data_IF_589393454355
#
_entry.id   IF_589393454355
#
_cell.length_a   1.000
_cell.length_b   1.000
_cell.length_c   1.000
_cell.angle_alpha   90.00
_cell.angle_beta   90.00
_cell.angle_gamma   90.00
#
_symmetry.space_group_name_H-M   'P 1'
#
loop_
_entity.id
_entity.type
_entity.pdbx_description
1 polymer ?
#
# COMPACT_ATOMS: atom_id res chain seq x y z
N UNK A 1 -19.11 -2.76 17.05
CA UNK A 1 -18.00 -2.85 16.08
C UNK A 1 -16.81 -3.25 16.08
N UNK A 2 -16.34 -4.28 15.49
CA UNK A 2 -14.69 -4.04 16.05
C UNK A 2 -13.91 -4.76 14.85
N UNK A 3 -13.65 -3.59 13.65
CA UNK A 3 -13.23 -3.33 12.81
C UNK A 3 -11.11 -3.71 12.65
N UNK A 4 -10.74 -4.81 11.62
CA UNK A 4 -9.35 -4.64 11.77
C UNK A 4 -8.80 -3.98 10.48
N UNK A 5 -7.60 -3.39 10.90
CA UNK A 5 -7.22 -2.50 9.72
C UNK A 5 -5.84 -2.63 9.74
N UNK A 6 -5.50 -2.99 8.17
CA UNK A 6 -4.00 -3.47 7.65
C UNK A 6 -3.21 -2.82 6.55
N UNK A 7 -2.25 -2.35 6.39
CA UNK A 7 -1.52 -1.68 5.06
C UNK A 7 -0.04 -2.36 5.12
N UNK A 8 0.57 -2.44 4.26
CA UNK A 8 2.01 -2.60 3.50
C UNK A 8 1.86 -4.08 4.61
N UNK A 9 1.30 -4.79 3.48
CA UNK A 9 1.05 -6.57 3.37
C UNK A 9 2.01 -7.39 2.79
N UNK A 10 2.50 -6.91 1.74
CA UNK A 10 3.78 -7.16 1.06
C UNK A 10 3.59 -8.46 1.02
N UNK A 11 2.70 -9.42 0.41
CA UNK A 11 2.64 -10.94 0.23
C UNK A 11 2.87 -11.75 1.54
N UNK A 12 2.90 -11.37 2.38
CA UNK A 12 2.26 -11.55 3.95
C UNK A 12 1.46 -12.42 3.86
N UNK A 13 0.81 -13.27 3.28
CA UNK A 13 -0.46 -14.01 3.07
C UNK A 13 -0.85 -14.86 4.33
N UNK A 14 -0.24 -15.32 5.28
CA UNK A 14 -0.37 -16.21 6.40
C UNK A 14 -0.68 -15.08 7.65
N UNK A 15 -0.07 -14.12 7.76
CA UNK A 15 -0.55 -13.20 8.72
C UNK A 15 -2.17 -12.72 7.97
N UNK A 16 -1.71 -12.29 7.10
CA UNK A 16 -3.23 -11.54 6.54
C UNK A 16 -4.53 -12.22 6.70
N UNK A 17 -4.67 -13.97 6.49
CA UNK A 17 -5.51 -14.55 6.37
C UNK A 17 -5.87 -14.77 8.53
N UNK A 18 -4.53 -14.57 8.99
CA UNK A 18 -5.20 -14.36 10.51
C UNK A 18 -5.78 -12.74 10.84
N UNK A 19 -5.65 -11.97 9.85
CA UNK A 19 -6.15 -10.46 10.24
C UNK A 19 -7.48 -10.79 10.66
N UNK A 20 -8.17 -11.27 9.82
CA UNK A 20 -9.82 -11.55 9.91
C UNK A 20 -10.42 -12.10 11.46
N UNK A 21 -9.57 -12.26 11.88
CA UNK A 21 -9.52 -13.47 13.36
C UNK A 21 -10.70 -12.83 14.31
N UNK A 22 -11.84 -13.24 14.54
CA UNK A 22 -12.67 -11.96 15.56
C UNK A 22 -12.83 -10.37 15.17
N UNK A 23 -12.77 -9.98 13.86
CA UNK A 23 -13.31 -8.99 13.64
C UNK A 23 -14.57 -8.97 12.46
N UNK A 24 -15.34 -8.21 12.78
CA UNK A 24 -16.95 -7.71 12.41
C UNK A 24 -16.41 -7.33 10.67
N UNK A 25 -15.27 -6.63 10.33
CA UNK A 25 -14.90 -6.38 8.64
C UNK A 25 -13.37 -6.11 9.35
N UNK A 26 -12.53 -5.77 8.03
CA UNK A 26 -11.50 -5.77 8.07
C UNK A 26 -11.29 -4.74 6.62
N UNK A 27 -10.24 -3.96 6.67
CA UNK A 27 -9.76 -2.81 5.83
C UNK A 27 -8.40 -3.11 5.87
N UNK A 28 -8.03 -3.21 4.18
CA UNK A 28 -7.14 -3.33 3.78
C UNK A 28 -6.05 -2.10 3.02
N UNK A 29 -5.26 -1.69 3.01
CA UNK A 29 -5.01 -0.33 3.03
C UNK A 29 -3.68 -0.17 1.83
N UNK A 30 -3.98 -1.61 0.91
CA UNK A 30 -2.79 -1.55 -0.12
C UNK A 30 -1.83 -1.97 0.56
N UNK A 31 -0.78 -2.38 -0.91
CA UNK A 31 0.58 -2.82 -0.69
C UNK A 31 0.47 -4.49 -0.56
N UNK A 32 -0.50 -4.81 -1.33
CA UNK A 32 -0.57 -6.36 -1.27
C UNK A 32 0.30 -6.88 -1.59
N UNK A 33 1.15 -6.44 -2.84
CA UNK A 33 1.78 -6.84 -3.66
C UNK A 33 3.58 -6.83 -2.74
N UNK A 34 4.45 -8.09 -2.92
CA UNK A 34 5.90 -8.30 -2.73
C UNK A 34 6.58 -8.29 -3.84
N UNK A 35 6.86 -6.77 -4.56
CA UNK A 35 7.51 -6.91 -6.23
C UNK A 35 8.98 -7.65 -5.75
N UNK A 36 9.47 -6.57 -4.48
CA UNK A 36 11.29 -6.36 -4.15
C UNK A 36 10.79 -7.25 -2.52
N UNK A 37 11.77 -8.33 -1.89
CA UNK A 37 11.34 -8.42 -0.22
C UNK A 37 12.97 -7.96 -0.22
N UNK A 38 13.46 -6.76 0.44
CA UNK A 38 14.84 -6.27 1.28
C UNK A 38 14.95 -7.05 1.99
N UNK A 39 14.26 -7.82 2.86
CA UNK A 39 14.96 -9.23 3.88
C UNK A 39 15.31 -10.09 3.52
N UNK A 40 14.36 -10.56 2.46
CA UNK A 40 14.27 -12.26 2.78
C UNK A 40 14.04 -12.16 1.10
N UNK A 41 15.57 -12.18 0.62
CA UNK A 41 15.92 -12.24 -0.97
C UNK A 41 15.32 -13.18 -1.68
N UNK A 42 15.06 -14.38 -1.37
CA UNK A 42 14.10 -15.61 -2.47
C UNK A 42 12.75 -15.16 -2.40
N UNK A 43 11.85 -14.43 -1.55
CA UNK A 43 10.72 -13.85 -1.74
C UNK A 43 10.58 -12.90 -2.28
N UNK A 44 8.85 -12.68 -2.62
CA UNK A 44 8.81 -11.58 -3.52
C UNK A 44 9.02 -11.46 -4.97
N UNK A 45 8.29 -11.19 -6.18
CA UNK A 45 8.48 -11.40 -7.53
C UNK A 45 9.76 -11.46 -8.25
N UNK A 46 10.48 -10.76 -7.73
CA UNK A 46 12.01 -10.73 -8.14
C UNK A 46 12.90 -12.01 -7.58
N UNK A 47 12.26 -12.56 -6.20
CA UNK A 47 13.18 -13.07 -5.91
C UNK A 47 12.65 -14.73 -6.34
N UNK A 48 11.50 -14.81 -6.70
CA UNK A 48 10.66 -15.87 -7.99
C UNK A 48 11.34 -15.95 -8.87
N UNK A 49 11.67 -14.40 -9.64
CA UNK A 49 12.44 -14.81 -11.12
C UNK A 49 13.68 -14.73 -11.45
N UNK A 50 14.09 -14.17 -10.25
CA UNK A 50 15.95 -14.15 -10.63
C UNK A 50 17.07 -14.64 -9.19
N UNK A 51 16.04 -15.38 -8.15
CA UNK A 51 16.63 -15.96 -7.16
C UNK A 51 17.64 -14.93 -6.05
N UNK A 52 17.95 -15.60 -4.61
CA UNK A 52 18.01 -14.94 -3.38
C UNK A 52 19.42 -13.56 -3.86
N UNK A 53 20.58 -14.41 -4.85
CA UNK A 53 21.50 -13.97 -4.82
C UNK A 53 21.49 -12.47 -5.84
N UNK A 54 20.95 -12.66 -6.44
CA UNK A 54 20.44 -11.55 -7.60
C UNK A 54 19.95 -10.49 -6.95
N UNK A 55 18.50 -10.88 -5.78
CA UNK A 55 17.93 -9.80 -5.74
C UNK A 55 18.78 -8.73 -4.26
N UNK A 56 19.59 -9.70 -3.51
CA UNK A 56 20.62 -9.44 -2.66
C UNK A 56 21.89 -8.14 -2.89
N UNK A 57 22.10 -8.57 -4.25
CA UNK A 57 22.71 -7.77 -5.09
C UNK A 57 22.19 -6.47 -5.52
N UNK A 58 20.75 -6.51 -6.18
CA UNK A 58 19.82 -5.51 -6.20
C UNK A 58 19.69 -4.68 -5.06
N UNK A 59 19.38 -4.96 -4.25
CA UNK A 59 19.42 -4.27 -2.79
C UNK A 59 20.53 -3.45 -2.15
N UNK A 60 21.75 -4.50 -2.34
CA UNK A 60 23.23 -3.42 -1.99
C UNK A 60 23.24 -2.59 -3.22
N UNK A 61 23.21 -2.94 -4.68
CA UNK A 61 22.61 -1.74 -5.09
C UNK A 61 22.18 -0.55 -5.11
N UNK A 62 20.66 -0.83 -4.16
CA UNK A 62 19.83 0.32 -4.01
C UNK A 62 20.44 1.26 -2.70
N UNK A 63 20.88 0.63 -1.95
CA UNK A 63 21.91 1.53 -0.44
C UNK A 63 22.47 1.84 -1.12
N UNK A 64 23.74 1.57 -2.00
CA UNK A 64 25.33 1.71 -1.62
C UNK A 64 26.01 2.27 -3.30
N UNK A 65 25.43 1.94 -4.18
CA UNK A 65 25.35 2.18 -5.71
C UNK A 65 25.05 3.52 -6.38
N UNK A 66 25.25 3.51 -7.36
CA UNK A 66 24.24 4.87 -7.99
C UNK A 66 23.10 4.34 -8.56
N UNK A 67 22.39 5.39 -9.36
CA UNK A 67 20.98 5.00 -9.71
C UNK A 67 21.31 4.26 -11.04
N UNK A 68 22.30 5.15 -11.78
CA UNK A 68 23.09 3.83 -12.91
C UNK A 68 23.19 2.36 -13.36
N UNK A 69 24.03 2.20 -11.88
CA UNK A 69 24.59 1.24 -11.83
C UNK A 69 23.41 -0.05 -11.60
N UNK A 70 22.25 0.15 -10.69
CA UNK A 70 21.57 -0.03 -9.87
C UNK A 70 20.33 -0.75 -11.43
N UNK A 71 19.89 0.61 -12.41
CA UNK A 71 19.44 0.63 -13.44
C UNK A 71 19.84 -0.54 -14.23
N UNK A 72 20.99 -0.48 -14.70
CA UNK A 72 22.00 -1.79 -15.37
C UNK A 72 21.98 -2.60 -15.06
N UNK A 73 22.05 -3.16 -13.86
CA UNK A 73 21.99 -3.93 -13.07
C UNK A 73 20.48 -4.53 -13.40
N UNK A 74 19.22 -4.07 -12.87
CA UNK A 74 17.79 -4.27 -13.39
C UNK A 74 17.56 -4.62 -14.81
N UNK A 75 18.45 -3.90 -15.46
CA UNK A 75 17.85 -4.76 -16.70
C UNK A 75 18.79 -5.50 -17.35
N UNK A 76 20.25 -5.87 -16.99
CA UNK A 76 20.66 -7.13 -16.99
C UNK A 76 19.49 -8.41 -16.65
N UNK A 77 18.95 -8.49 -15.16
CA UNK A 77 18.21 -9.08 -14.96
C UNK A 77 16.79 -9.11 -15.96
N UNK A 78 16.43 -8.64 -16.21
CA UNK A 78 15.45 -8.63 -17.36
C UNK A 78 15.68 -8.89 -18.56
N UNK A 79 17.01 -8.81 -19.12
CA UNK A 79 17.59 -9.60 -20.22
C UNK A 79 17.75 -11.05 -20.23
N UNK A 80 17.52 -11.73 -19.09
CA UNK A 80 17.73 -12.92 -19.06
C UNK A 80 16.21 -13.75 -19.30
N UNK A 81 15.12 -13.09 -19.02
CA UNK A 81 13.80 -13.46 -19.49
C UNK A 81 13.30 -13.39 -21.00
N UNK A 82 12.99 -14.82 -21.91
CA UNK A 82 12.79 -14.21 -22.98
C UNK A 82 11.39 -13.44 -23.21
N UNK A 83 10.50 -13.70 -21.95
CA UNK A 83 9.06 -12.55 -21.85
C UNK A 83 9.27 -12.18 -20.56
N UNK A 84 9.67 -11.15 -19.80
CA UNK A 84 9.48 -10.32 -18.83
C UNK A 84 8.33 -9.73 -18.50
N UNK A 85 7.26 -9.22 -19.76
CA UNK A 85 6.18 -9.39 -19.51
C UNK A 85 5.19 -10.39 -18.83
N UNK A 86 4.90 -11.33 -19.37
CA UNK A 86 4.26 -12.31 -19.01
C UNK A 86 5.20 -13.38 -18.04
N UNK A 87 5.99 -13.02 -17.46
CA UNK A 87 6.68 -13.50 -16.47
C UNK A 87 6.17 -12.87 -15.28
N UNK A 88 6.12 -11.20 -15.42
CA UNK A 88 5.71 -10.91 -14.07
C UNK A 88 4.04 -10.12 -14.06
N UNK A 89 3.48 -10.86 -15.13
CA UNK A 89 2.11 -11.05 -14.76
C UNK A 89 1.90 -11.77 -13.80
N UNK A 90 2.32 -13.35 -15.02
CA UNK A 90 2.23 -14.71 -14.04
C UNK A 90 2.32 -14.43 -12.82
N UNK A 91 3.57 -13.95 -12.43
CA UNK A 91 3.92 -13.81 -10.83
C UNK A 91 2.95 -12.91 -10.06
N UNK A 92 2.80 -11.42 -10.94
CA UNK A 92 1.19 -10.73 -10.01
C UNK A 92 0.55 -11.77 -10.05
N UNK A 93 -0.10 -12.59 -10.94
CA UNK A 93 -1.08 -13.48 -11.01
C UNK A 93 -1.70 -14.28 -9.84
N UNK A 94 -0.19 -15.12 -9.25
CA UNK A 94 -0.20 -16.22 -8.14
C UNK A 94 0.01 -15.37 -6.78
N UNK A 95 0.74 -14.05 -7.10
CA UNK A 95 0.77 -13.57 -5.57
C UNK A 95 -0.86 -13.25 -4.69
N UNK A 96 -1.88 -12.63 -5.73
CA UNK A 96 -2.86 -12.28 -5.85
C UNK A 96 -3.73 -13.22 -5.26
N UNK A 97 -4.10 -14.45 -6.01
CA UNK A 97 -4.33 -15.47 -5.74
C UNK A 97 -4.52 -15.88 -4.55
N UNK A 98 -2.92 -16.14 -4.27
CA UNK A 98 -2.44 -16.45 -2.39
C UNK A 98 -3.36 -15.07 -1.48
N UNK A 99 -3.14 -14.37 -1.73
CA UNK A 99 -3.22 -12.72 -1.15
C UNK A 99 -4.69 -12.40 -0.93
N UNK A 100 -5.56 -12.69 -2.15
CA UNK A 100 -7.03 -12.15 -1.96
C UNK A 100 -7.69 -13.68 -1.39
N UNK A 101 -7.21 -15.07 -2.15
CA UNK A 101 -7.63 -16.28 -1.01
C UNK A 101 -7.48 -15.97 0.15
N UNK A 102 -6.48 -15.91 0.81
CA UNK A 102 -6.31 -15.61 2.44
C UNK A 102 -7.47 -14.27 3.45
N UNK A 103 -8.30 -13.56 2.67
CA UNK A 103 -9.26 -12.54 3.00
C UNK A 103 -10.30 -13.13 3.65
N UNK A 104 -10.57 -13.47 4.90
CA UNK A 104 -11.36 -14.44 5.73
C UNK A 104 -12.68 -13.83 6.33
N UNK A 105 -12.78 -11.97 6.41
CA UNK A 105 -13.20 -11.50 6.76
C UNK A 105 -14.17 -10.35 5.62
N UNK A 106 -15.83 -10.47 5.73
CA UNK A 106 -16.13 -9.30 4.97
C UNK A 106 -14.83 -7.84 5.09
N UNK A 107 -14.49 -7.62 3.64
CA UNK A 107 -13.19 -6.99 3.49
C UNK A 107 -13.39 -5.67 2.18
N UNK A 108 -12.96 -4.38 3.23
CA UNK A 108 -12.84 -3.23 2.61
C UNK A 108 -11.65 -3.00 1.85
N UNK A 109 -11.43 -2.92 0.88
CA UNK A 109 -9.61 -2.66 0.35
C UNK A 109 -9.48 -1.53 -0.69
N UNK A 110 -8.27 -0.91 -0.32
CA UNK A 110 -7.87 0.02 -1.51
C UNK A 110 -6.67 -0.12 -2.02
N UNK A 111 -5.76 0.10 -3.10
CA UNK A 111 -4.79 -0.12 -3.75
C UNK A 111 -3.69 0.10 -3.07
N UNK A 112 -2.54 -0.20 -3.26
CA UNK A 112 -1.23 0.81 -2.66
C UNK A 112 -0.25 1.10 -3.96
N UNK A 113 0.68 1.49 -3.34
CA UNK A 113 1.51 2.08 -4.60
C UNK A 113 2.05 1.00 -5.25
N UNK A 114 2.07 -0.75 -4.51
CA UNK A 114 3.05 -1.57 -5.15
C UNK A 114 2.25 -2.21 -6.30
N UNK A 115 0.68 -2.34 -5.73
CA UNK A 115 -0.50 -2.77 -6.74
C UNK A 115 -1.01 -2.12 -8.04
N UNK A 116 -1.69 -3.44 -8.31
CA UNK A 116 -2.07 -3.17 -9.65
C UNK A 116 -3.87 -3.56 -9.44
N UNK A 117 -4.68 -2.06 -9.34
CA UNK A 117 -6.22 -2.63 -9.10
C UNK A 117 -6.85 -2.61 -10.01
N UNK A 118 -6.16 -2.51 -11.89
CA UNK A 118 -6.93 -3.09 -12.84
C UNK A 118 -6.86 -4.51 -12.78
N UNK A 119 -6.21 -5.53 -11.86
CA UNK A 119 -6.52 -6.67 -12.01
C UNK A 119 -7.11 -7.28 -10.53
N UNK A 120 -7.72 -6.19 -9.57
CA UNK A 120 -8.15 -6.59 -8.69
C UNK A 120 -9.40 -7.12 -8.64
N UNK A 121 -10.74 -6.73 -9.54
CA UNK A 121 -11.65 -7.24 -9.98
C UNK A 121 -11.82 -8.49 -10.29
N UNK A 122 -10.47 -9.55 -10.70
CA UNK A 122 -10.51 -10.93 -10.87
C UNK A 122 -10.06 -11.55 -9.73
N UNK A 123 -9.90 -11.00 -8.82
CA UNK A 123 -9.86 -11.33 -7.62
C UNK A 123 -10.77 -11.38 -6.26
N UNK A 124 -11.50 -10.47 -6.64
CA UNK A 124 -12.77 -9.67 -5.57
C UNK A 124 -13.91 -9.99 -5.99
N UNK A 125 -13.78 -11.32 -5.19
CA UNK A 125 -15.20 -12.18 -5.02
C UNK A 125 -16.11 -11.40 -4.07
N UNK A 126 -17.56 -11.50 -4.07
CA UNK A 126 -18.63 -11.09 -3.21
C UNK A 126 -18.18 -10.63 -1.62
N UNK A 127 -17.36 -11.30 -1.17
CA UNK A 127 -17.04 -11.10 0.29
C UNK A 127 -15.59 -9.35 0.15
N UNK A 128 -15.40 -9.08 -0.78
CA UNK A 128 -14.25 -7.94 -0.56
C UNK A 128 -15.11 -7.00 -1.61
N UNK A 129 -15.20 -5.72 -1.26
CA UNK A 129 -15.34 -4.26 -1.49
C UNK A 129 -13.90 -3.51 -1.89
N UNK A 130 -14.05 -3.31 -3.21
CA UNK A 130 -12.63 -2.37 -3.55
C UNK A 130 -12.65 -1.40 -3.98
N UNK A 131 -12.22 0.21 -3.10
CA UNK A 131 -12.74 1.30 -3.15
C UNK A 131 -11.57 2.28 -3.12
N UNK A 132 -11.96 3.09 -4.07
CA UNK A 132 -10.73 4.32 -4.48
C UNK A 132 -11.05 5.55 -4.93
N UNK A 133 -11.75 6.80 -3.81
CA UNK A 133 -12.27 7.88 -4.19
C UNK A 133 -13.66 7.57 -3.83
N UNK A 134 -14.14 7.12 -2.92
CA UNK A 134 -15.04 6.28 -2.82
C UNK A 134 -15.28 6.28 -1.06
N UNK A 135 -17.17 6.20 -0.41
CA UNK A 135 -17.54 6.16 0.65
C UNK A 135 -18.19 4.83 0.76
N UNK A 136 -17.88 3.91 1.64
CA UNK A 136 -18.68 2.87 1.90
C UNK A 136 -18.76 3.16 3.49
N UNK A 137 -20.96 2.37 3.29
CA UNK A 137 -21.50 2.43 5.30
C UNK A 137 -21.12 1.01 5.90
N UNK A 138 -20.48 1.14 6.91
CA UNK A 138 -20.96 -0.03 7.60
C UNK A 138 -20.77 -0.10 9.11
N UNK A 139 -20.99 -0.97 9.83
CA UNK A 139 -21.43 -0.52 11.59
C UNK A 139 -22.03 0.76 11.71
N UNK A 140 -22.34 1.77 10.97
CA UNK A 140 -23.21 2.92 11.64
C UNK A 140 -22.03 3.98 11.34
N UNK A 141 -21.03 4.02 10.32
CA UNK A 141 -19.57 4.97 10.43
C UNK A 141 -20.04 5.01 8.27
N UNK A 142 -19.18 5.90 8.09
CA UNK A 142 -19.06 5.99 6.77
C UNK A 142 -17.55 6.21 6.41
N UNK A 143 -16.84 5.52 5.79
CA UNK A 143 -15.40 5.28 5.83
C UNK A 143 -15.00 5.79 4.27
N UNK A 144 -14.49 6.94 3.85
CA UNK A 144 -13.89 7.22 2.87
C UNK A 144 -12.34 6.80 2.61
N UNK A 145 -11.95 5.72 1.18
CA UNK A 145 -11.16 5.29 0.46
C UNK A 145 -10.81 6.12 -0.44
N UNK A 146 -9.35 6.13 -0.28
CA UNK A 146 -8.28 6.49 -1.23
C UNK A 146 -7.33 5.83 -1.42
N UNK A 147 -6.84 4.85 -2.58
CA UNK A 147 -5.84 4.47 -2.86
C UNK A 147 -4.18 5.06 -3.57
N UNK A 148 -3.23 4.39 -3.57
CA UNK A 148 -1.98 4.47 -3.98
C UNK A 148 -1.49 5.51 -3.94
N UNK A 149 0.04 6.11 -4.05
CA UNK A 149 0.94 7.33 -3.92
C UNK A 149 0.90 8.45 -4.89
N UNK A 150 1.53 9.48 -4.69
CA UNK A 150 1.65 10.32 -5.21
C UNK A 150 3.06 10.34 -6.19
N UNK A 151 2.53 10.43 -7.03
CA UNK A 151 3.99 10.48 -8.08
C UNK A 151 4.96 11.87 -8.21
N UNK A 152 6.41 11.53 -7.44
CA UNK A 152 7.06 12.50 -7.53
C UNK A 152 6.97 13.91 -8.16
N UNK A 153 7.43 15.33 -7.70
CA UNK A 153 7.45 16.46 -9.01
C UNK A 153 8.35 16.29 -9.83
N UNK A 154 8.24 16.37 -10.60
CA UNK A 154 9.20 16.18 -12.04
C UNK A 154 9.48 15.15 -12.43
N UNK A 155 8.75 13.68 -11.72
CA UNK A 155 9.02 12.79 -12.23
C UNK A 155 8.06 12.60 -13.81
N UNK A 156 8.31 11.92 -14.77
CA UNK A 156 7.03 11.21 -15.80
C UNK A 156 7.25 10.32 -15.67
N UNK A 157 6.26 8.86 -15.34
CA UNK A 157 6.25 7.74 -15.10
C UNK A 157 6.64 6.98 -16.51
N UNK A 158 7.02 6.00 -16.02
CA UNK A 158 8.42 5.00 -17.32
C UNK A 158 6.96 4.50 -17.97
N UNK A 159 6.79 4.36 -18.79
CA UNK A 159 6.02 3.47 -20.00
C UNK A 159 6.03 2.39 -20.50
N UNK A 160 7.19 2.19 -20.47
CA UNK A 160 7.78 0.80 -20.82
C UNK A 160 8.13 -0.38 -19.89
N UNK A 161 7.61 0.46 -18.92
CA UNK A 161 7.92 -1.19 -17.56
C UNK A 161 7.16 -2.47 -18.16
N UNK A 162 7.68 -3.26 -17.11
CA UNK A 162 6.98 -5.13 -17.69
C UNK A 162 5.50 -4.88 -15.65
N UNK A 163 5.88 -4.13 -14.89
CA UNK A 163 5.07 -3.52 -14.06
C UNK A 163 5.57 -2.04 -13.88
N UNK A 164 4.35 -1.93 -13.29
CA UNK A 164 3.64 0.09 -13.22
C UNK A 164 3.48 -0.14 -11.75
N UNK A 165 3.96 0.66 -11.01
CA UNK A 165 3.76 1.20 -9.39
C UNK A 165 2.51 2.13 -9.74
N UNK A 166 1.46 1.98 -9.03
CA UNK A 166 -0.06 2.95 -8.93
C UNK A 166 0.24 4.01 -8.15
N UNK A 167 1.07 5.28 -8.99
CA UNK A 167 1.34 6.32 -8.49
C UNK A 167 0.53 7.40 -9.46
N UNK A 168 0.17 8.49 -8.91
CA UNK A 168 -1.25 9.49 -9.31
C UNK A 168 -0.64 10.62 -9.25
N UNK A 169 -0.91 11.21 -10.24
CA UNK A 169 -0.52 12.73 -10.24
C UNK A 169 -1.35 13.49 -9.02
N UNK A 170 -0.79 14.91 -8.58
CA UNK A 170 -1.34 15.39 -7.53
C UNK A 170 -2.77 15.67 -7.93
N UNK A 171 -3.21 16.26 -9.30
CA UNK A 171 -4.51 16.42 -9.38
C UNK A 171 -5.24 15.21 -9.28
N UNK A 172 -4.63 13.92 -10.13
CA UNK A 172 -5.60 12.90 -10.02
C UNK A 172 -6.12 12.44 -8.39
N UNK A 173 -5.10 12.80 -7.87
CA UNK A 173 -5.37 12.11 -6.47
C UNK A 173 -6.02 13.03 -5.33
N UNK A 174 -5.74 14.48 -5.76
CA UNK A 174 -6.74 15.47 -4.80
C UNK A 174 -8.44 15.50 -5.83
N UNK A 175 -8.57 14.98 -6.79
CA UNK A 175 -10.00 14.91 -7.07
C UNK A 175 -10.27 13.85 -6.31
N UNK A 176 -9.83 12.22 -6.34
CA UNK A 176 -10.38 11.61 -5.72
C UNK A 176 -10.42 11.65 -4.05
N UNK A 177 -9.70 12.66 -3.06
CA UNK A 177 -10.31 12.98 -1.91
C UNK A 177 -10.79 13.92 -1.69
N UNK A 178 -11.29 15.00 -2.86
CA UNK A 178 -12.56 15.94 -2.74
C UNK A 178 -13.69 14.99 -2.90
N UNK A 179 -13.59 13.84 -3.70
CA UNK A 179 -14.90 13.16 -3.70
C UNK A 179 -15.65 12.82 -2.47
N UNK A 180 -14.52 12.63 -1.17
CA UNK A 180 -15.19 11.91 -0.41
C UNK A 180 -16.30 12.54 0.56
N UNK A 181 -17.46 12.56 0.83
CA UNK A 181 -18.26 13.42 1.49
C UNK A 181 -18.61 12.73 3.00
N UNK A 182 -18.57 13.79 4.12
CA UNK A 182 -19.51 13.37 5.57
C UNK A 182 -18.90 12.30 6.15
N UNK A 183 -17.10 11.82 5.67
CA UNK A 183 -16.55 10.46 6.33
C UNK A 183 -16.22 10.70 7.90
N UNK A 184 -16.51 9.67 8.59
CA UNK A 184 -16.62 9.41 9.85
C UNK A 184 -15.04 8.66 10.19
N UNK A 185 -14.64 8.12 8.93
CA UNK A 185 -13.12 7.51 9.11
C UNK A 185 -12.55 7.39 7.40
N UNK A 186 -10.99 8.01 7.80
CA UNK A 186 -10.50 7.82 6.32
C UNK A 186 -9.68 6.84 6.33
N UNK A 187 -9.78 6.32 4.97
CA UNK A 187 -8.61 5.05 4.96
C UNK A 187 -7.94 5.52 3.58
N UNK A 188 -6.67 5.50 3.63
CA UNK A 188 -5.74 5.82 2.72
C UNK A 188 -4.43 4.93 2.42
N UNK A 189 -3.75 4.91 1.45
CA UNK A 189 -2.76 4.03 1.66
C UNK A 189 -1.80 4.93 1.88
N UNK A 190 -1.74 6.14 1.52
CA UNK A 190 -0.17 7.50 2.07
C UNK A 190 -1.33 8.26 3.02
N UNK A 191 -0.24 8.77 4.01
CA UNK A 191 -0.29 9.39 5.11
C UNK A 191 -0.55 11.23 4.54
N UNK A 192 -1.34 11.74 5.32
CA UNK A 192 -1.78 12.96 5.70
C UNK A 192 -0.53 13.56 5.56
N UNK A 193 -0.04 15.00 4.42
CA UNK A 193 1.42 15.57 4.64
C UNK A 193 1.37 16.13 6.26
N UNK A 194 2.06 15.66 7.48
CA UNK A 194 2.54 15.68 8.44
C UNK A 194 3.63 15.07 8.32
N UNK A 195 4.97 16.35 8.88
CA UNK A 195 6.20 15.60 9.47
C UNK A 195 6.57 14.36 10.00
N UNK A 196 6.10 14.17 10.80
CA UNK A 196 6.05 13.15 12.25
C UNK A 196 5.38 11.74 11.88
N UNK A 197 4.50 11.71 10.55
CA UNK A 197 3.98 10.94 9.91
C UNK A 197 4.40 10.17 8.81
N UNK A 198 5.15 11.44 7.60
CA UNK A 198 6.29 10.83 6.98
C UNK A 198 7.33 10.82 6.94
N UNK A 199 8.51 11.30 8.03
CA UNK A 199 9.15 10.70 7.88
C UNK A 199 9.78 9.64 8.05
N UNK A 200 10.40 8.61 7.46
CA UNK A 200 10.44 7.44 7.40
C UNK A 200 12.33 7.21 8.42
N UNK A 201 12.55 6.66 9.24
CA UNK A 201 13.76 7.01 9.95
C UNK A 201 14.74 5.80 9.89
N UNK A 202 14.42 4.92 8.90
CA UNK A 202 15.19 3.61 8.40
C UNK A 202 15.68 4.94 7.08
N UNK A 203 14.83 4.47 6.32
CA UNK A 203 15.09 5.51 5.17
C UNK A 203 16.07 6.78 4.80
N UNK A 204 15.88 7.24 6.32
CA UNK A 204 16.44 8.59 6.95
C UNK A 204 16.18 9.59 5.63
N UNK A 205 14.75 9.54 5.10
CA UNK A 205 14.11 11.28 4.28
C UNK A 205 12.79 11.13 4.44
N UNK A 206 11.87 12.29 4.29
CA UNK A 206 10.72 12.23 3.86
C UNK A 206 9.64 11.47 2.71
N UNK A 207 9.09 10.56 3.03
CA UNK A 207 8.25 10.32 1.66
C UNK A 207 6.84 11.27 1.24
N UNK A 208 6.55 11.12 0.60
CA UNK A 208 5.20 11.99 0.19
C UNK A 208 4.21 11.63 1.09
N UNK A 209 3.53 12.80 1.92
CA UNK A 209 2.19 12.82 1.91
C UNK A 209 1.09 13.68 1.07
N UNK A 210 -0.25 13.59 1.71
CA UNK A 210 -1.16 14.18 1.01
C UNK A 210 -1.46 15.66 1.81
N UNK A 211 -1.39 16.06 1.07
CA UNK A 211 -2.20 18.00 1.34
C UNK A 211 -3.51 17.88 1.53
N UNK A 212 -4.07 17.32 0.44
CA UNK A 212 -5.46 17.61 0.20
C UNK A 212 -5.93 16.42 1.35
N UNK A 213 -5.57 15.38 1.46
CA UNK A 213 -5.81 14.62 3.26
C UNK A 213 -6.05 15.58 4.35
N UNK A 214 -5.02 16.43 4.62
CA UNK A 214 -4.78 17.36 6.04
C UNK A 214 -5.86 18.46 5.48
N UNK A 215 -6.64 18.60 4.33
CA UNK A 215 -7.40 19.73 3.70
C UNK A 215 -8.32 19.50 4.48
N UNK A 216 -8.73 17.84 4.18
CA UNK A 216 -10.58 17.46 4.20
C UNK A 216 -10.39 16.88 5.47
N UNK A 217 -9.21 16.44 6.63
CA UNK A 217 -9.23 16.33 7.58
C UNK A 217 -9.38 17.48 8.50
N UNK A 218 -9.06 18.15 8.12
CA UNK A 218 -9.26 20.17 8.76
C UNK A 218 -10.52 20.41 8.74
N UNK A 219 -11.57 20.18 7.42
CA UNK A 219 -12.76 20.26 7.24
C UNK A 219 -13.52 19.24 8.05
N UNK A 220 -13.95 18.43 7.60
CA UNK A 220 -14.75 17.40 8.08
C UNK A 220 -14.03 16.71 9.04
N UNK A 221 -13.06 16.23 9.97
CA UNK A 221 -12.79 16.65 11.13
C UNK A 221 -13.21 15.03 11.97
N UNK A 222 -12.89 14.21 10.90
CA UNK A 222 -13.38 12.61 11.04
C UNK A 222 -12.49 11.66 12.40
N UNK A 223 -13.01 10.94 12.54
CA UNK A 223 -12.71 10.34 14.07
C UNK A 223 -10.83 9.74 13.96
N UNK A 224 -11.03 9.20 13.34
CA UNK A 224 -10.04 8.23 12.87
C UNK A 224 -9.18 8.65 10.94
N UNK A 225 -8.01 8.36 10.95
CA UNK A 225 -7.28 8.76 9.55
C UNK A 225 -6.67 7.48 9.28
N UNK A 226 -6.73 6.40 8.67
CA UNK A 226 -6.05 5.36 8.94
C UNK A 226 -5.39 5.63 7.26
N UNK A 227 -4.13 4.67 7.67
CA UNK A 227 -3.20 4.80 6.40
C UNK A 227 -1.74 4.03 6.68
N UNK A 228 -1.12 3.58 5.61
CA UNK A 228 0.25 2.82 5.61
C UNK A 228 1.44 3.53 5.02
N UNK A 229 2.13 3.09 4.02
CA UNK A 229 3.22 3.53 3.02
C UNK A 229 4.61 3.86 3.80
N UNK A 230 4.42 4.48 4.55
CA UNK A 230 5.64 4.38 5.56
C UNK A 230 6.06 3.67 6.46
N UNK A 231 6.86 3.16 6.58
CA UNK A 231 7.68 1.52 7.08
C UNK A 231 7.61 1.99 8.86
N UNK A 232 8.69 2.52 8.61
CA UNK A 232 8.95 3.37 10.15
C UNK A 232 9.16 4.70 10.52
N UNK A 233 7.78 5.05 10.33
CA UNK A 233 7.25 6.89 10.66
C UNK A 233 7.98 7.30 12.27
N UNK A 234 8.46 8.56 12.14
CA UNK A 234 9.41 9.06 12.93
C UNK A 234 8.28 9.40 14.18
N UNK A 235 6.95 8.72 14.11
CA UNK A 235 5.42 8.28 15.07
C UNK A 235 4.58 7.57 14.29
N UNK A 236 4.08 6.61 15.23
CA UNK A 236 3.00 5.62 14.69
C UNK A 236 2.02 6.54 14.85
N UNK A 237 1.60 7.64 15.41
CA UNK A 237 0.42 8.12 15.43
C UNK A 237 0.52 9.90 15.78
N UNK A 238 -0.33 10.59 15.78
CA UNK A 238 -0.57 12.10 15.98
C UNK A 238 -1.96 12.20 16.02
N UNK A 239 -2.22 13.68 16.27
CA UNK A 239 -3.62 14.62 16.22
C UNK A 239 -3.44 15.89 14.96
N UNK A 240 -4.43 15.85 14.19
CA UNK A 240 -4.44 16.84 13.39
C UNK A 240 -6.52 17.14 14.08
N UNK A 241 -6.25 18.40 14.68
CA UNK A 241 -6.80 18.66 15.79
C UNK A 241 -7.32 17.64 16.55
N UNK A 242 -9.07 17.58 16.25
CA UNK A 242 -9.49 15.88 16.98
C UNK A 242 -9.34 14.59 16.18
N UNK A 243 -9.07 14.91 14.78
CA UNK A 243 -8.81 13.84 14.40
C UNK A 243 -7.47 13.05 14.76
N UNK A 244 -7.56 11.51 15.23
CA UNK A 244 -6.45 10.37 15.61
C UNK A 244 -6.26 10.13 14.02
N UNK A 245 -4.71 10.36 13.83
CA UNK A 245 -3.95 10.11 12.62
C UNK A 245 -3.30 8.75 12.74
N UNK A 246 -3.36 7.73 12.42
CA UNK A 246 -2.82 6.92 12.63
C UNK A 246 -2.26 5.45 11.78
N UNK A 247 -0.68 5.56 11.60
CA UNK A 247 -0.57 4.75 10.52
C UNK A 247 -0.24 2.87 11.35
N UNK A 248 -0.91 2.08 10.29
CA UNK A 248 -0.94 1.10 10.49
C UNK A 248 -0.42 -0.23 9.91
N UNK A 249 0.31 0.53 8.81
CA UNK A 249 1.39 -0.13 8.58
C UNK A 249 2.78 -0.50 9.74
N UNK A 250 3.93 -1.37 9.43
CA UNK A 250 4.00 -2.33 8.57
C UNK A 250 3.71 -3.57 8.45
N UNK A 251 2.52 -3.81 8.11
CA UNK A 251 1.90 -5.23 8.71
C UNK A 251 2.51 -6.68 8.33
N UNK A 252 3.17 -6.51 6.76
CA UNK A 252 4.67 -7.39 6.47
C UNK A 252 5.20 -7.87 7.67
N UNK A 253 5.74 -7.08 8.66
CA UNK A 253 6.42 -7.52 9.68
C UNK A 253 6.22 -7.73 11.21
N UNK A 254 4.88 -6.28 11.27
CA UNK A 254 4.12 -6.59 12.85
C UNK A 254 3.14 -7.86 13.04
N UNK A 255 2.21 -8.39 11.66
CA UNK A 255 1.76 -9.38 11.87
C UNK A 255 -0.03 -9.32 12.38
N UNK A 256 0.24 -8.00 12.86
CA UNK A 256 -0.60 -7.66 13.47
C UNK A 256 -1.41 -6.57 13.27
N UNK A 257 -3.10 -6.74 13.24
CA UNK A 257 -3.98 -6.06 12.85
C UNK A 257 -4.09 -4.29 13.52
N UNK A 258 -4.29 -3.12 13.46
CA UNK A 258 -4.90 -2.32 14.05
C UNK A 258 -6.27 -2.34 14.00
N UNK A 259 -6.51 -2.33 15.52
CA UNK A 259 -8.25 -2.20 15.65
C UNK A 259 -8.93 -0.82 15.90
N UNK A 260 -9.75 -0.73 15.24
CA UNK A 260 -10.86 -0.16 15.43
C UNK A 260 -12.06 -0.48 16.25
N UNK A 261 -12.63 -0.48 16.97
CA UNK A 261 -13.88 -0.18 17.89
C UNK A 261 -14.14 0.64 18.75
N UNK A 262 -15.90 0.60 18.23
CA UNK A 262 -17.04 1.60 18.76
C UNK A 262 -18.56 0.88 19.21
#
# INVERSE_FOLDING_TARGET
>A
MRVHVVSDVHGNADALKRAGDGADALIVLGDLLDFVDYREHDKGIMGALFGAEKVGEFARLRREGTRDETVAFSRSLWATLADPAAAVGDAIQDQYAILFGALTAPTFATPGNVDDPSLWPDFAGDGIQVLDGEVAEFGGLRFGFVGGALLPPNVVPRRNGFWRPYLRTREEYDVAVSALENVDVLCTHIPPAIPELTYDVIARRPEIGSAALVGLIREQRPRWSVFGHVHQPLTARTRLGRTECRNVGHFKETAQPHVLRW
#
